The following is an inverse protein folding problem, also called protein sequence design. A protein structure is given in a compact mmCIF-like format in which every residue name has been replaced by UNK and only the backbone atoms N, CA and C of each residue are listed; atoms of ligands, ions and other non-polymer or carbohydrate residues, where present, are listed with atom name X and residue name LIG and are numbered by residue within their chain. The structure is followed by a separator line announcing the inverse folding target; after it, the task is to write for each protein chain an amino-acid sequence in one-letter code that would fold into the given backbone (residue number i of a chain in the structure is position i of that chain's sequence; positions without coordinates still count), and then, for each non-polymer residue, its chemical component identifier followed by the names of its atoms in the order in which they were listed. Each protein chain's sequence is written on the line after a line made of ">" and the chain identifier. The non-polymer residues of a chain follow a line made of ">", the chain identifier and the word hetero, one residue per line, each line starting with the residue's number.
data_IF_260749830923
#
_entry.id   IF_260749830923
#
_cell.length_a   1.000
_cell.length_b   1.000
_cell.length_c   1.000
_cell.angle_alpha   90.00
_cell.angle_beta   90.00
_cell.angle_gamma   90.00
#
_symmetry.space_group_name_H-M   'P 1'
#
loop_
_entity.id
_entity.type
_entity.pdbx_description
1 polymer ?
#
# COMPACT_ATOMS: atom_id res chain seq x y z
N UNK A 1 -44.75 4.88 -8.73
CA UNK A 1 -44.01 4.95 -9.66
C UNK A 1 -42.73 3.86 -9.09
N UNK A 2 -42.40 3.10 -9.54
CA UNK A 2 -41.56 1.86 -9.39
C UNK A 2 -40.79 1.81 -10.44
N UNK A 3 -39.74 2.88 -10.36
CA UNK A 3 -38.60 2.78 -11.28
C UNK A 3 -37.80 1.75 -11.33
N UNK A 4 -38.32 1.19 -11.82
CA UNK A 4 -37.46 -0.69 -12.48
C UNK A 4 -35.87 -0.14 -12.26
N UNK A 5 -34.98 -0.41 -11.55
CA UNK A 5 -33.63 -0.05 -10.80
C UNK A 5 -33.02 -0.34 -12.71
N UNK A 6 -32.59 0.87 -13.45
CA UNK A 6 -32.34 0.41 -14.54
C UNK A 6 -30.84 -0.15 -14.42
N UNK A 7 -31.08 -1.49 -15.20
CA UNK A 7 -30.31 -2.66 -15.38
C UNK A 7 -29.25 -2.38 -16.86
N UNK A 8 -29.45 -1.58 -17.87
CA UNK A 8 -28.45 -1.21 -18.60
C UNK A 8 -27.00 -0.88 -18.41
N UNK A 9 -26.71 -1.28 -18.93
CA UNK A 9 -25.04 -1.55 -18.45
C UNK A 9 -24.27 -0.39 -19.29
N UNK A 10 -23.60 0.06 -18.81
CA UNK A 10 -22.89 1.89 -19.31
C UNK A 10 -21.69 1.52 -20.05
N UNK A 11 -21.35 1.80 -21.29
CA UNK A 11 -19.91 2.03 -21.35
C UNK A 11 -19.17 3.33 -21.61
N UNK A 12 -18.04 3.33 -21.79
CA UNK A 12 -17.71 4.88 -22.48
C UNK A 12 -16.64 5.41 -21.77
N UNK A 13 -15.86 6.76 -21.97
CA UNK A 13 -14.56 7.29 -21.07
C UNK A 13 -15.06 7.41 -19.77
N UNK A 14 -13.88 7.40 -18.67
CA UNK A 14 -14.16 7.82 -17.58
C UNK A 14 -14.67 9.03 -17.33
N UNK A 15 -14.52 10.27 -17.98
CA UNK A 15 -15.10 11.14 -17.73
C UNK A 15 -16.66 11.00 -18.04
N UNK A 16 -17.12 10.34 -19.43
CA UNK A 16 -18.23 10.38 -19.85
C UNK A 16 -19.11 9.30 -19.00
N UNK A 17 -18.70 8.75 -18.12
CA UNK A 17 -19.38 7.92 -17.29
C UNK A 17 -19.94 8.53 -15.95
N UNK A 18 -18.47 8.73 -15.22
CA UNK A 18 -18.63 9.60 -14.17
C UNK A 18 -20.14 10.94 -14.28
N UNK A 19 -19.98 11.81 -15.46
CA UNK A 19 -20.95 12.68 -15.50
C UNK A 19 -21.94 11.61 -15.36
N UNK A 20 -22.46 10.80 -16.60
CA UNK A 20 -23.75 10.07 -16.75
C UNK A 20 -24.00 9.70 -15.15
N UNK A 21 -23.21 8.78 -14.32
CA UNK A 21 -23.53 8.91 -13.41
C UNK A 21 -23.79 9.85 -12.07
N UNK A 22 -23.02 11.00 -12.48
CA UNK A 22 -23.36 12.18 -11.26
C UNK A 22 -24.76 11.82 -10.74
N UNK A 23 -24.50 12.02 -9.93
CA UNK A 23 -25.95 12.22 -8.41
C UNK A 23 -26.81 10.66 -8.12
N UNK A 24 -26.37 9.77 -9.22
CA UNK A 24 -26.61 8.41 -8.71
C UNK A 24 -25.60 7.72 -7.73
N UNK A 25 -26.67 6.83 -6.63
CA UNK A 25 -25.67 6.21 -5.95
C UNK A 25 -25.67 4.52 -5.68
N UNK A 26 -26.65 3.92 -6.52
CA UNK A 26 -27.27 2.73 -6.70
C UNK A 26 -27.28 2.24 -8.01
N UNK A 27 -26.54 2.92 -8.59
CA UNK A 27 -26.72 2.01 -10.31
C UNK A 27 -26.41 0.48 -10.60
N UNK A 28 -26.59 -0.52 -10.59
CA UNK A 28 -27.20 -2.11 -10.80
C UNK A 28 -26.20 -2.33 -12.19
N UNK A 29 -26.53 -1.77 -13.02
CA UNK A 29 -25.80 -2.13 -14.40
C UNK A 29 -24.12 -2.29 -14.67
N UNK A 30 -23.50 -3.28 -15.74
CA UNK A 30 -22.31 -3.68 -15.35
C UNK A 30 -21.45 -2.11 -15.77
N UNK A 31 -20.63 -1.87 -15.85
CA UNK A 31 -19.82 -0.72 -16.11
C UNK A 31 -18.58 -1.27 -17.02
N UNK A 32 -18.45 -0.48 -18.06
CA UNK A 32 -17.13 -0.21 -18.91
C UNK A 32 -16.46 0.61 -19.11
N UNK A 33 -15.07 1.16 -18.44
CA UNK A 33 -14.39 2.16 -18.88
C UNK A 33 -13.61 1.91 -19.36
N UNK A 34 -13.83 2.45 -20.72
CA UNK A 34 -12.90 2.11 -22.31
C UNK A 34 -11.46 3.29 -22.25
N UNK A 35 -11.58 3.96 -21.50
CA UNK A 35 -10.88 5.21 -21.41
C UNK A 35 -10.60 6.57 -20.46
N UNK A 36 -9.49 6.29 -20.06
CA UNK A 36 -9.03 6.94 -18.76
C UNK A 36 -9.36 8.51 -19.32
N UNK A 37 -9.44 9.39 -18.23
CA UNK A 37 -9.04 10.67 -18.32
C UNK A 37 -7.94 11.40 -18.70
N UNK A 38 -8.32 12.28 -19.28
CA UNK A 38 -6.85 12.85 -20.32
C UNK A 38 -6.40 14.56 -19.39
N UNK A 39 -7.11 15.12 -18.55
CA UNK A 39 -6.65 15.94 -17.94
C UNK A 39 -6.21 15.57 -16.55
N UNK A 40 -4.87 15.88 -16.48
CA UNK A 40 -4.00 16.05 -14.99
C UNK A 40 -4.11 14.17 -14.83
N UNK A 41 -3.47 13.78 -16.14
CA UNK A 41 -3.61 12.16 -16.20
C UNK A 41 -3.20 11.54 -14.97
N UNK A 42 -3.95 10.19 -14.11
CA UNK A 42 -3.74 10.02 -12.81
C UNK A 42 -4.55 10.50 -11.75
N UNK A 43 -4.64 11.93 -11.90
CA UNK A 43 -5.27 12.07 -10.30
C UNK A 43 -6.65 12.30 -10.41
N UNK A 44 -6.96 13.29 -12.04
CA UNK A 44 -8.32 13.36 -12.20
C UNK A 44 -9.42 12.01 -12.44
N UNK A 45 -8.18 10.93 -13.23
CA UNK A 45 -8.69 9.78 -13.02
C UNK A 45 -9.10 8.78 -12.24
N UNK A 46 -8.53 9.20 -11.04
CA UNK A 46 -8.75 8.15 -10.11
C UNK A 46 -9.35 8.66 -9.29
N UNK A 47 -10.56 10.01 -9.16
CA UNK A 47 -11.05 10.78 -8.43
C UNK A 47 -12.13 10.03 -9.40
N UNK A 48 -12.74 10.46 -10.78
CA UNK A 48 -13.69 9.34 -11.73
C UNK A 48 -13.73 8.13 -11.14
N UNK A 49 -12.55 6.78 -10.98
CA UNK A 49 -13.19 5.74 -10.89
C UNK A 49 -13.29 5.80 -9.73
N UNK A 50 -12.90 6.56 -8.68
CA UNK A 50 -13.73 6.95 -6.99
C UNK A 50 -14.70 6.79 -7.02
N UNK A 51 -15.46 7.88 -7.85
CA UNK A 51 -16.69 8.32 -7.78
C UNK A 51 -17.75 7.17 -8.62
N UNK A 52 -17.60 6.48 -9.53
CA UNK A 52 -18.26 5.65 -10.43
C UNK A 52 -17.98 4.69 -9.61
N UNK A 53 -16.89 3.79 -8.84
CA UNK A 53 -17.70 3.32 -8.16
C UNK A 53 -18.36 3.29 -6.64
N UNK A 54 -17.95 4.01 -6.39
CA UNK A 54 -19.35 4.62 -5.40
C UNK A 54 -21.00 4.63 -5.66
N UNK A 55 -20.87 5.09 -7.09
CA UNK A 55 -21.88 5.51 -7.52
C UNK A 55 -22.29 3.93 -8.29
N UNK A 56 -22.10 2.50 -8.70
CA UNK A 56 -22.36 1.59 -8.76
C UNK A 56 -22.36 0.51 -7.93
N UNK A 57 -23.31 -0.55 -7.86
CA UNK A 57 -23.15 -1.73 -7.01
C UNK A 57 -22.85 -2.99 -7.84
N UNK A 58 -23.00 -2.46 -9.23
CA UNK A 58 -22.84 -3.33 -10.61
C UNK A 58 -21.40 -3.59 -10.83
N UNK A 59 -20.57 -4.35 -11.61
CA UNK A 59 -19.59 -4.87 -12.21
C UNK A 59 -18.47 -3.39 -12.76
N UNK A 60 -17.42 -3.72 -12.34
CA UNK A 60 -16.60 -2.54 -12.78
C UNK A 60 -15.78 -3.26 -13.78
N UNK A 61 -15.60 -2.98 -15.67
CA UNK A 61 -14.80 -3.44 -15.89
C UNK A 61 -13.85 -2.38 -16.97
N UNK A 62 -12.47 -2.12 -16.61
CA UNK A 62 -11.54 -1.36 -17.27
C UNK A 62 -10.96 -2.06 -18.75
N UNK A 63 -10.81 -1.36 -19.61
CA UNK A 63 -10.12 -1.56 -20.57
C UNK A 63 -9.57 -0.65 -21.18
N UNK A 64 -8.47 -0.72 -22.37
CA UNK A 64 -7.79 -0.15 -22.67
C UNK A 64 -6.84 1.01 -22.19
N UNK A 65 -7.01 2.30 -22.22
CA UNK A 65 -6.29 3.14 -21.51
C UNK A 65 -6.35 2.94 -19.73
N UNK A 66 -8.33 2.64 -20.14
CA UNK A 66 -8.67 2.79 -18.40
C UNK A 66 -8.29 1.97 -17.72
N UNK A 67 -8.16 0.48 -18.16
CA UNK A 67 -6.92 -0.37 -17.63
C UNK A 67 -5.42 -0.44 -17.27
N UNK A 68 -5.41 0.93 -17.81
CA UNK A 68 -3.58 0.79 -18.19
C UNK A 68 -2.78 2.47 -17.69
N UNK A 69 -3.72 3.42 -17.60
CA UNK A 69 -3.23 4.30 -17.72
C UNK A 69 -3.06 4.42 -15.55
N UNK A 70 -1.83 5.03 -15.26
CA UNK A 70 -1.16 4.91 -14.24
C UNK A 70 -1.88 6.22 -13.04
N UNK A 71 -2.33 5.38 -11.79
CA UNK A 71 -3.15 6.19 -10.36
C UNK A 71 -2.26 7.10 -9.89
N UNK A 72 -2.51 7.98 -9.76
CA UNK A 72 -1.91 8.32 -8.31
C UNK A 72 -2.70 9.53 -7.37
N UNK A 73 -2.62 9.04 -6.15
CA UNK A 73 -3.17 9.61 -4.55
C UNK A 73 -3.07 9.33 -3.25
N UNK A 74 -3.77 9.39 -2.63
CA UNK A 74 -3.48 8.98 -1.59
C UNK A 74 -3.81 7.13 -1.65
N UNK A 75 -3.41 6.60 -0.31
CA UNK A 75 -3.63 4.76 -0.28
C UNK A 75 -5.18 4.43 0.07
N UNK A 76 -5.70 5.07 0.65
CA UNK A 76 -7.09 5.25 0.55
C UNK A 76 -8.14 5.51 -0.22
N UNK A 77 -7.98 6.67 -1.10
CA UNK A 77 -8.21 6.80 -2.34
C UNK A 77 -8.35 5.57 -3.59
N UNK A 78 -7.05 5.42 -3.62
CA UNK A 78 -6.71 4.20 -4.51
C UNK A 78 -7.31 3.22 -4.02
N UNK A 79 -6.98 2.62 -2.86
CA UNK A 79 -8.12 1.29 -2.78
C UNK A 79 -9.82 1.33 -2.52
N UNK A 80 -10.34 2.78 -2.52
CA UNK A 80 -11.92 3.11 -2.65
C UNK A 80 -11.93 2.87 -4.20
N UNK A 81 -10.70 3.49 -5.12
CA UNK A 81 -11.19 3.73 -6.30
C UNK A 81 -11.06 1.90 -7.30
N UNK A 82 -10.26 1.34 -6.32
CA UNK A 82 -10.00 -0.06 -6.94
C UNK A 82 -10.81 -1.43 -5.80
N UNK A 83 -11.46 -1.02 -5.55
CA UNK A 83 -12.33 -1.85 -4.55
C UNK A 83 -13.13 -2.65 -5.65
N UNK A 84 -13.55 -4.01 -5.84
CA UNK A 84 -13.98 -5.06 -6.40
C UNK A 84 -13.54 -4.75 -8.35
N UNK A 85 -12.79 -3.94 -8.40
CA UNK A 85 -12.05 -3.66 -9.94
C UNK A 85 -10.55 -4.83 -10.16
N UNK A 86 -11.05 -5.99 -10.90
CA UNK A 86 -9.86 -6.67 -10.85
C UNK A 86 -9.21 -6.88 -12.59
N UNK A 87 -9.62 -5.62 -13.37
CA UNK A 87 -9.11 -5.84 -14.57
C UNK A 87 -8.42 -4.45 -14.84
N UNK A 88 -7.65 -3.85 -13.80
CA UNK A 88 -6.45 -2.75 -13.72
C UNK A 88 -5.06 -3.39 -13.71
N UNK A 89 -4.33 -2.61 -14.68
CA UNK A 89 -3.43 -3.78 -14.26
C UNK A 89 -1.68 -2.55 -14.84
N UNK A 90 -2.29 -1.07 -14.43
CA UNK A 90 -1.56 -0.06 -14.39
C UNK A 90 -0.75 -0.02 -13.01
N UNK A 91 0.16 0.74 -12.96
CA UNK A 91 0.49 1.51 -11.58
C UNK A 91 -0.37 2.31 -11.30
N UNK A 92 0.23 2.37 -9.77
CA UNK A 92 -0.49 3.44 -8.75
C UNK A 92 0.64 4.04 -7.90
N UNK A 93 0.56 5.42 -8.01
CA UNK A 93 1.62 6.05 -7.46
C UNK A 93 0.83 6.59 -5.81
N UNK A 94 1.19 5.81 -4.60
CA UNK A 94 0.68 5.93 -3.64
C UNK A 94 1.44 7.48 -3.01
N UNK A 95 0.80 8.41 -2.58
CA UNK A 95 1.35 9.69 -2.00
C UNK A 95 1.27 10.00 -0.51
N UNK A 96 0.84 9.07 0.62
CA UNK A 96 0.19 9.19 1.59
C UNK A 96 1.71 7.98 2.28
N UNK A 97 1.64 8.19 3.40
CA UNK A 97 2.14 6.70 4.26
C UNK A 97 1.32 5.65 4.24
N UNK A 98 1.24 4.33 4.13
CA UNK A 98 0.14 3.46 4.26
C UNK A 98 0.85 2.76 5.18
N UNK A 99 0.18 1.88 5.93
CA UNK A 99 0.50 0.60 6.58
C UNK A 99 0.58 -0.93 5.34
N UNK A 100 1.18 -1.52 6.09
CA UNK A 100 1.52 -2.97 5.23
C UNK A 100 -0.07 -3.56 5.09
N UNK A 101 -0.70 -3.62 5.72
CA UNK A 101 -2.20 -4.27 5.10
C UNK A 101 -2.18 -3.36 3.92
N UNK A 102 -2.96 -2.12 4.15
CA UNK A 102 -3.23 -1.26 2.86
C UNK A 102 -2.25 -1.11 1.82
N UNK A 103 -1.01 -1.41 1.78
CA UNK A 103 0.05 -1.68 0.76
C UNK A 103 -0.18 -2.47 0.13
N UNK A 104 -0.17 -3.95 1.02
CA UNK A 104 -0.70 -5.44 0.25
C UNK A 104 -1.83 -5.14 -0.32
N UNK A 105 -2.94 -4.53 -0.05
CA UNK A 105 -4.16 -4.81 -0.76
C UNK A 105 -4.05 -4.11 -2.17
N UNK A 106 -2.69 -3.03 -1.83
CA UNK A 106 -2.82 -2.24 -3.47
C UNK A 106 -1.61 -2.82 -4.51
N UNK A 107 -1.01 -3.75 -3.81
CA UNK A 107 -0.11 -4.44 -4.33
C UNK A 107 -0.85 -5.68 -5.04
N UNK A 108 -1.88 -6.12 -4.43
CA UNK A 108 -2.52 -7.12 -5.16
C UNK A 108 -3.04 -6.25 -6.47
N UNK A 109 -3.61 -5.45 -6.53
CA UNK A 109 -4.62 -4.62 -7.14
C UNK A 109 -3.54 -3.96 -8.31
N UNK A 110 -2.46 -3.30 -8.62
CA UNK A 110 -2.06 -2.49 -9.24
C UNK A 110 -0.57 -3.06 -8.84
N UNK A 111 0.51 -2.54 -9.80
CA UNK A 111 1.90 -2.46 -9.71
C UNK A 111 1.70 -0.96 -8.49
N UNK A 112 2.22 -1.19 -7.37
CA UNK A 112 2.27 0.03 -6.43
C UNK A 112 3.20 0.46 -6.41
N UNK A 113 3.56 1.72 -6.32
CA UNK A 113 4.94 2.93 -5.98
C UNK A 113 4.50 3.60 -4.68
N UNK A 114 5.08 2.97 -3.72
CA UNK A 114 5.29 3.56 -2.09
C UNK A 114 5.84 4.98 -1.93
N UNK A 115 5.25 5.66 -2.80
CA UNK A 115 6.37 7.25 -2.33
C UNK A 115 6.41 8.03 -1.38
N UNK A 116 5.54 7.74 -0.52
CA UNK A 116 5.54 8.81 1.12
C UNK A 116 6.22 7.17 2.18
N UNK A 117 6.14 6.21 1.36
CA UNK A 117 6.71 4.80 2.72
C UNK A 117 5.47 4.04 3.26
N UNK A 118 6.65 3.05 4.00
CA UNK A 118 5.21 1.95 4.44
C UNK A 118 5.61 2.20 5.82
N UNK A 119 4.42 2.37 6.51
CA UNK A 119 4.63 2.45 8.14
C UNK A 119 3.88 1.56 8.82
N UNK A 120 5.11 0.69 10.17
CA UNK A 120 3.97 -0.70 10.44
C UNK A 120 5.20 -1.18 11.77
N UNK A 121 3.91 -1.72 12.86
CA UNK A 121 5.18 -2.37 13.42
C UNK A 121 5.93 -3.62 13.48
N UNK A 122 6.90 -4.20 13.73
CA UNK A 122 7.72 -5.10 13.80
C UNK A 122 7.29 -6.61 13.25
N UNK A 123 5.96 -6.57 14.23
CA UNK A 123 5.23 -7.63 13.78
C UNK A 123 4.73 -7.97 12.64
N UNK A 124 4.15 -6.66 12.35
CA UNK A 124 3.45 -6.83 11.01
C UNK A 124 4.35 -7.04 9.97
N UNK A 125 6.24 -6.45 9.56
CA UNK A 125 6.84 -6.47 8.79
C UNK A 125 7.61 -8.02 9.01
N UNK A 126 7.56 -8.88 9.95
CA UNK A 126 8.49 -9.67 10.29
C UNK A 126 7.42 -11.15 10.50
N UNK A 127 7.89 -12.07 10.13
CA UNK A 127 6.96 -13.74 10.62
C UNK A 127 7.10 -13.79 12.11
N UNK A 128 6.08 -14.21 12.90
CA UNK A 128 5.85 -14.72 14.31
C UNK A 128 7.46 -15.59 14.68
N UNK A 129 8.11 -16.11 13.82
CA UNK A 129 9.48 -16.73 14.30
C UNK A 129 10.66 -16.18 13.88
N UNK A 130 10.64 -14.91 13.35
CA UNK A 130 12.11 -13.96 12.84
C UNK A 130 12.94 -14.41 12.11
N UNK A 131 12.34 -15.40 10.79
CA UNK A 131 13.05 -16.59 10.35
C UNK A 131 13.00 -15.34 8.69
N UNK A 132 11.82 -14.71 8.54
CA UNK A 132 11.66 -13.79 7.19
C UNK A 132 10.61 -13.10 7.61
N UNK A 133 10.76 -11.66 6.26
CA UNK A 133 10.13 -10.63 6.49
C UNK A 133 8.28 -11.82 6.26
N UNK A 134 7.03 -10.85 6.29
CA UNK A 134 5.89 -11.31 6.08
C UNK A 134 5.60 -10.96 4.29
N UNK A 135 4.82 -11.56 4.24
CA UNK A 135 4.68 -12.23 2.14
C UNK A 135 3.79 -10.76 1.68
N UNK A 136 3.23 -10.27 3.31
CA UNK A 136 2.57 -8.55 2.62
C UNK A 136 3.50 -7.60 2.27
N UNK A 137 4.72 -8.18 2.58
CA UNK A 137 5.97 -6.80 2.69
C UNK A 137 6.99 -7.34 1.36
N UNK A 138 7.03 -8.47 1.18
CA UNK A 138 7.59 -9.26 -0.21
C UNK A 138 6.91 -8.59 -1.04
N UNK A 139 5.07 -8.59 -0.78
CA UNK A 139 4.63 -8.33 -2.56
C UNK A 139 4.61 -6.63 -2.53
N UNK A 140 4.61 -5.63 -1.46
CA UNK A 140 4.60 -4.51 -1.52
C UNK A 140 6.14 -4.10 -2.10
N UNK A 141 7.26 -4.66 -1.69
CA UNK A 141 8.77 -4.89 -2.49
C UNK A 141 8.63 -4.70 -3.76
N UNK A 142 8.27 -6.26 -4.29
CA UNK A 142 8.12 -6.79 -5.19
C UNK A 142 7.82 -5.51 -6.33
N UNK A 143 6.62 -4.63 -6.19
CA UNK A 143 6.44 -3.78 -6.86
C UNK A 143 7.04 -2.00 -6.82
N UNK A 144 7.87 -2.10 -5.78
CA UNK A 144 8.44 -0.95 -5.14
C UNK A 144 9.91 -1.16 -4.54
N UNK A 145 10.68 -1.60 -5.07
CA UNK A 145 12.05 -2.29 -4.74
C UNK A 145 13.09 -1.51 -3.25
N UNK A 146 12.85 -0.49 -3.28
CA UNK A 146 13.18 1.29 -3.08
C UNK A 146 12.59 1.45 -2.10
N UNK A 147 11.47 0.86 -1.64
CA UNK A 147 9.97 1.19 -0.61
C UNK A 147 11.09 1.69 0.48
N UNK A 148 10.47 2.93 0.94
CA UNK A 148 11.11 4.04 2.61
C UNK A 148 10.21 2.76 3.87
N UNK A 149 10.72 2.28 4.45
CA UNK A 149 10.10 1.51 5.71
C UNK A 149 10.28 2.10 7.04
N UNK A 150 9.55 2.09 7.78
CA UNK A 150 9.11 3.16 9.12
C UNK A 150 8.28 1.68 10.13
N UNK A 151 9.07 2.12 11.80
CA UNK A 151 9.01 1.33 12.39
C UNK A 151 7.92 2.18 13.49
N UNK A 152 6.41 1.74 13.64
CA UNK A 152 5.61 2.57 14.22
C UNK A 152 5.59 2.35 15.89
N UNK A 153 6.13 1.20 16.24
CA UNK A 153 6.64 0.25 17.76
C UNK A 153 8.09 0.29 17.77
N UNK A 154 8.53 1.46 17.62
CA UNK A 154 10.33 1.61 17.60
C UNK A 154 10.43 1.59 19.20
N UNK A 155 9.29 2.23 19.80
CA UNK A 155 9.29 2.63 21.49
C UNK A 155 9.87 1.10 22.51
N UNK A 156 9.57 0.25 21.61
CA UNK A 156 10.04 -1.22 22.24
C UNK A 156 11.17 -1.55 22.49
N UNK A 157 11.52 -2.72 22.69
CA UNK A 157 12.58 -3.64 22.20
C UNK A 157 12.42 -4.09 21.08
N UNK A 158 13.47 -4.16 20.34
CA UNK A 158 13.60 -4.89 19.16
C UNK A 158 14.44 -5.99 19.38
N UNK A 159 14.71 -6.44 17.79
CA UNK A 159 15.88 -7.85 18.01
C UNK A 159 16.80 -7.35 16.82
N UNK A 160 17.80 -7.47 16.50
CA UNK A 160 18.66 -7.28 15.96
C UNK A 160 18.69 -8.22 14.62
N UNK A 161 17.60 -9.00 14.51
CA UNK A 161 17.57 -10.08 13.70
C UNK A 161 16.39 -9.32 12.49
N UNK A 162 14.91 -9.34 13.95
CA UNK A 162 13.69 -9.06 12.90
C UNK A 162 14.54 -7.37 11.93
N UNK A 163 14.80 -6.44 12.61
CA UNK A 163 15.82 -5.07 11.76
C UNK A 163 16.71 -5.67 10.46
N UNK A 164 17.38 -6.55 10.79
CA UNK A 164 17.81 -6.83 9.90
C UNK A 164 17.38 -7.35 8.46
N UNK A 165 16.05 -8.20 9.07
CA UNK A 165 15.22 -9.17 8.19
C UNK A 165 14.70 -7.89 7.29
N UNK A 166 14.15 -6.63 7.65
CA UNK A 166 13.53 -5.75 7.39
C UNK A 166 14.61 -4.92 6.89
N UNK A 167 15.53 -4.37 6.99
CA UNK A 167 16.67 -3.79 6.27
C UNK A 167 16.65 -4.50 5.24
N UNK A 168 16.87 -5.62 4.52
CA UNK A 168 17.73 -6.87 3.70
C UNK A 168 16.28 -6.58 2.79
N UNK A 169 15.28 -6.69 3.21
CA UNK A 169 13.97 -6.78 2.12
C UNK A 169 13.63 -5.58 1.46
N UNK A 170 14.20 -4.43 1.43
CA UNK A 170 14.33 -3.01 0.64
C UNK A 170 15.84 -2.61 0.43
N UNK A 171 15.76 -1.87 -1.05
CA UNK A 171 16.70 -1.04 -1.15
C UNK A 171 16.17 0.32 -0.87
N UNK A 172 15.11 0.84 -0.18
CA UNK A 172 15.23 1.96 0.50
C UNK A 172 15.71 2.18 1.90
N UNK A 173 15.10 3.27 2.62
CA UNK A 173 15.39 3.84 4.36
C UNK A 173 14.64 2.66 4.79
N UNK A 174 14.71 2.27 5.95
CA UNK A 174 14.71 1.76 7.11
C UNK A 174 14.24 2.58 8.24
N UNK A 175 13.44 3.87 9.02
CA UNK A 175 13.54 4.19 10.04
C UNK A 175 13.00 3.71 11.17
N UNK A 176 13.97 3.93 11.88
CA UNK A 176 13.44 2.56 13.42
C UNK A 176 13.04 3.93 14.00
N UNK A 177 12.85 4.98 13.82
CA UNK A 177 12.02 5.81 14.70
C UNK A 177 12.68 6.02 16.30
N UNK A 178 12.27 5.85 17.21
CA UNK A 178 13.12 6.41 18.40
C UNK A 178 12.93 4.68 19.17
N UNK A 179 14.15 3.78 18.95
CA UNK A 179 14.19 2.26 19.56
C UNK A 179 14.39 2.56 21.12
N UNK A 180 13.76 1.71 21.94
CA UNK A 180 14.53 1.72 23.25
C UNK A 180 15.39 0.74 23.45
N UNK A 181 15.60 -0.03 22.71
CA UNK A 181 16.86 -0.99 22.86
C UNK A 181 17.00 -2.21 21.51
N UNK A 182 18.06 -2.08 21.10
CA UNK A 182 18.20 -3.54 20.17
C UNK A 182 18.80 -4.79 20.95
N UNK A 183 18.05 -6.01 21.08
CA UNK A 183 18.41 -7.40 22.01
C UNK A 183 19.12 -7.63 20.96
N UNK A 184 20.52 -8.34 21.38
CA UNK A 184 21.19 -8.94 20.17
C UNK A 184 20.70 -10.46 21.06
N UNK A 185 21.07 -11.48 20.23
CA UNK A 185 20.94 -12.89 20.38
C UNK A 185 22.52 -13.46 20.83
N UNK A 186 22.94 -14.16 21.72
CA UNK A 186 24.08 -14.79 21.95
C UNK A 186 24.83 -15.05 20.32
N UNK A 187 26.37 -14.82 20.52
CA UNK A 187 26.61 -14.33 19.37
C UNK A 187 26.44 -14.15 18.22
N UNK A 188 25.02 -13.39 18.25
CA UNK A 188 24.47 -12.22 17.21
C UNK A 188 25.54 -10.74 17.31
N UNK A 189 25.32 -10.66 15.87
CA UNK A 189 26.21 -9.45 15.30
C UNK A 189 25.09 -8.29 14.69
N UNK A 190 24.98 -7.52 15.05
CA UNK A 190 24.27 -6.44 14.89
C UNK A 190 25.02 -5.59 13.70
N UNK A 191 24.95 -6.65 12.30
CA UNK A 191 25.24 -6.09 10.99
C UNK A 191 23.68 -4.77 10.21
N UNK A 192 23.72 -3.89 11.47
CA UNK A 192 22.85 -2.98 10.91
C UNK A 192 23.50 -2.12 10.10
N UNK A 193 23.07 -1.75 8.85
CA UNK A 193 23.75 -0.72 7.57
C UNK A 193 23.26 0.53 8.02
N UNK A 194 24.46 1.36 8.59
CA UNK A 194 24.08 2.77 8.55
C UNK A 194 23.83 3.53 7.78
N UNK A 195 24.02 3.08 5.96
CA UNK A 195 23.81 3.68 4.89
C UNK A 195 21.97 3.77 4.85
N UNK A 196 21.35 2.55 4.57
CA UNK A 196 19.96 2.67 4.65
C UNK A 196 19.14 2.58 5.90
N UNK A 197 19.75 2.50 7.38
CA UNK A 197 19.38 2.76 8.52
C UNK A 197 19.22 4.43 9.22
N UNK A 198 18.01 4.50 9.71
CA UNK A 198 18.25 6.32 10.58
C UNK A 198 17.23 5.91 11.27
N UNK A 199 17.43 6.36 12.66
CA UNK A 199 16.69 6.52 14.03
C UNK A 199 17.68 7.08 14.98
N UNK A 200 16.91 6.93 15.65
CA UNK A 200 17.58 7.30 17.43
C UNK A 200 17.56 6.10 18.40
N UNK A 201 19.24 5.20 18.42
CA UNK A 201 18.81 3.53 19.75
C UNK A 201 19.62 4.09 20.65
N UNK A 202 18.15 4.06 21.69
CA UNK A 202 18.66 4.26 23.15
C UNK A 202 20.06 3.67 23.85
N UNK A 203 19.84 2.21 23.19
CA UNK A 203 20.76 1.24 24.33
C UNK A 203 21.12 -0.55 23.17
N UNK A 204 21.88 -1.36 23.52
CA UNK A 204 22.12 -2.60 22.73
C UNK A 204 21.83 -3.25 23.94
N UNK A 205 21.16 -4.34 24.03
CA UNK A 205 20.94 -5.41 25.23
C UNK A 205 21.65 -6.47 24.91
N UNK A 206 22.29 -7.29 25.61
CA UNK A 206 22.78 -8.61 25.48
C UNK A 206 21.60 -9.62 25.78
N UNK A 207 21.45 -10.78 25.05
CA UNK A 207 20.17 -11.79 25.82
C UNK A 207 20.48 -12.29 27.39
N UNK A 208 21.92 -12.29 27.65
CA UNK A 208 22.85 -12.30 29.34
C UNK A 208 22.49 -11.01 30.28
N UNK A 209 22.05 -10.09 29.31
CA UNK A 209 21.96 -8.63 30.22
C UNK A 209 20.97 -8.25 31.73
N UNK A 210 20.24 -9.18 32.04
CA UNK A 210 19.69 -8.92 32.92
C UNK A 210 20.26 -9.73 34.52
N UNK A 211 21.28 -9.28 34.58
CA UNK A 211 22.05 -9.35 35.66
C UNK A 211 21.91 -7.86 36.56
N UNK A 212 20.77 -7.71 37.46
CA UNK A 212 21.08 -6.84 38.43
C UNK A 212 22.50 -5.83 39.18
N UNK A 213 22.60 -4.89 39.27
CA UNK A 213 23.62 -4.71 39.83
C UNK A 213 23.26 -3.28 39.97
#
# INVERSE_FOLDING_TARGET
>A
MSSSGATTALSGSASDINSALSGITSHSGGVTVSSASTSNAGVDYLAQLKAINAATSGSITLSSSGATTALQGTASDLNSALSGITTYVGSATVTSEANLSTANTLAQKSVAIFSAGITDTVSNFVNSSSSAVETALTNAVNDDGDVNLKLSDGSGDQTAVDINLIEEATAGVLNLGLVNGIVLADDATADIKTSTVNGAIVQFKGTGDNSAD
#
